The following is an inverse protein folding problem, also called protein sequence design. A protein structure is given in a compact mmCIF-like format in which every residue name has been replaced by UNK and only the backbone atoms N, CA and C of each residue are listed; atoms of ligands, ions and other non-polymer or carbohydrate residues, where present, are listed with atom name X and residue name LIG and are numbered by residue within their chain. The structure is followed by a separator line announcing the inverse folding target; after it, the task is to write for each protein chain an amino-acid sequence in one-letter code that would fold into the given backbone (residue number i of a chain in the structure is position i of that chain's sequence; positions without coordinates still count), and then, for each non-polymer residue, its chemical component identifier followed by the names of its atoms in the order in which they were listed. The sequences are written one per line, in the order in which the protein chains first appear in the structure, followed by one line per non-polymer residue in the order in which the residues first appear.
data_IF_595402425997
#
_entry.id   IF_595402425997
#
_cell.length_a   1.000
_cell.length_b   1.000
_cell.length_c   1.000
_cell.angle_alpha   90.00
_cell.angle_beta   90.00
_cell.angle_gamma   90.00
#
_symmetry.space_group_name_H-M   'P 1'
#
loop_
_entity.id
_entity.type
_entity.pdbx_description
1 polymer ?
#
# COMPACT_ATOMS: atom_id res chain seq x y z
N UNK A 1 -41.72 23.78 13.97
CA UNK A 1 -40.74 24.88 12.66
C UNK A 1 -39.51 24.62 13.12
N UNK A 2 -38.63 23.96 11.80
CA UNK A 2 -37.28 23.46 11.85
C UNK A 2 -36.69 24.38 11.09
N UNK A 3 -34.95 24.88 11.58
CA UNK A 3 -34.85 25.75 10.86
C UNK A 3 -33.99 25.08 9.69
N UNK A 4 -34.33 26.36 8.36
CA UNK A 4 -33.68 25.96 7.23
C UNK A 4 -32.07 26.19 7.50
N UNK A 5 -31.06 24.98 7.30
CA UNK A 5 -30.22 25.15 6.72
C UNK A 5 -29.87 24.82 5.38
N UNK A 6 -29.88 26.67 4.93
CA UNK A 6 -29.10 26.43 3.35
C UNK A 6 -27.77 26.28 3.10
N UNK A 7 -27.48 25.61 2.50
CA UNK A 7 -26.19 24.97 2.41
C UNK A 7 -24.71 25.46 1.99
N UNK A 8 -23.95 26.37 2.73
CA UNK A 8 -22.58 27.36 2.58
C UNK A 8 -22.45 26.75 1.10
N UNK A 9 -22.13 26.92 0.56
CA UNK A 9 -21.37 26.81 -1.11
C UNK A 9 -19.86 26.89 -0.27
N UNK A 10 -18.84 26.12 0.33
CA UNK A 10 -17.61 26.17 0.47
C UNK A 10 -17.28 26.55 -1.28
N UNK A 11 -17.19 28.03 -1.03
CA UNK A 11 -15.94 28.27 -2.21
C UNK A 11 -14.53 27.86 -2.27
N UNK A 12 -13.97 27.45 -2.69
CA UNK A 12 -12.52 26.72 -2.66
C UNK A 12 -11.35 28.64 -2.28
N UNK A 13 -10.85 28.00 -1.69
CA UNK A 13 -10.19 28.53 -1.22
C UNK A 13 -9.02 28.81 -2.42
N UNK A 14 -9.19 30.44 -2.64
CA UNK A 14 -7.81 30.54 -3.78
C UNK A 14 -6.55 30.80 -2.65
N UNK A 15 -5.93 29.97 -2.74
CA UNK A 15 -4.55 30.17 -2.34
C UNK A 15 -3.58 30.80 -3.31
N UNK A 16 -3.43 31.78 -2.46
CA UNK A 16 -2.39 32.57 -2.85
C UNK A 16 -1.17 31.82 -3.32
N UNK A 17 -0.61 32.10 -4.67
CA UNK A 17 0.55 31.18 -4.93
C UNK A 17 1.86 31.83 -3.97
N UNK A 18 2.08 33.00 -3.36
CA UNK A 18 2.78 33.00 -2.15
C UNK A 18 2.85 32.03 -0.71
N UNK A 19 1.38 31.38 -0.62
CA UNK A 19 1.49 30.28 0.28
C UNK A 19 1.93 28.63 0.03
N UNK A 20 1.92 28.71 -1.63
CA UNK A 20 1.96 27.52 -2.00
C UNK A 20 3.96 27.41 -2.04
N UNK A 21 4.37 29.00 -2.34
CA UNK A 21 5.98 28.77 -2.10
C UNK A 21 6.19 28.44 -0.27
N UNK A 22 5.46 29.02 0.28
CA UNK A 22 5.65 28.90 1.85
C UNK A 22 5.60 27.39 2.28
N UNK A 23 5.13 26.89 1.66
CA UNK A 23 4.84 25.19 2.47
C UNK A 23 5.75 24.76 1.49
N UNK A 24 6.10 24.82 0.74
CA UNK A 24 7.37 23.66 -0.20
C UNK A 24 8.66 24.09 -0.09
N UNK A 25 8.92 25.28 1.23
CA UNK A 25 10.53 25.27 1.38
C UNK A 25 11.23 25.01 2.80
N UNK A 26 9.44 24.65 3.35
CA UNK A 26 9.90 24.87 4.91
C UNK A 26 10.04 22.98 5.31
N UNK A 27 11.23 22.66 5.24
CA UNK A 27 12.14 21.43 6.16
C UNK A 27 11.12 21.77 7.12
N UNK A 28 9.95 20.68 7.75
CA UNK A 28 8.60 20.71 8.84
C UNK A 28 10.07 20.74 10.17
N UNK A 29 10.20 22.43 10.62
CA UNK A 29 10.78 22.81 11.44
C UNK A 29 11.22 21.78 13.25
N UNK A 30 11.99 20.91 13.38
CA UNK A 30 12.17 20.03 14.16
C UNK A 30 11.03 20.50 15.30
N UNK A 31 10.32 18.97 15.71
CA UNK A 31 9.26 19.76 17.17
C UNK A 31 9.03 18.36 17.61
N UNK A 32 7.73 18.37 18.55
CA UNK A 32 7.42 17.77 19.78
C UNK A 32 6.90 16.01 19.18
N UNK A 33 6.52 16.52 17.45
CA UNK A 33 5.64 15.54 16.70
C UNK A 33 6.94 14.45 16.17
N UNK A 34 8.08 14.38 16.59
CA UNK A 34 8.71 13.77 15.64
C UNK A 34 9.08 12.54 16.89
N UNK A 35 9.20 12.63 17.98
CA UNK A 35 8.95 11.65 18.79
C UNK A 35 8.40 10.98 18.45
N UNK A 36 7.00 10.95 17.46
CA UNK A 36 5.86 9.84 17.34
C UNK A 36 6.04 9.44 16.08
N UNK A 37 7.13 9.67 15.21
CA UNK A 37 7.51 9.54 13.49
C UNK A 37 8.41 7.66 13.34
N UNK A 38 7.54 7.16 13.47
CA UNK A 38 7.84 5.91 12.98
C UNK A 38 9.10 5.46 12.26
N UNK A 39 8.87 6.62 11.10
CA UNK A 39 10.08 6.32 10.24
C UNK A 39 11.38 5.79 10.22
N UNK A 40 12.10 5.19 9.56
CA UNK A 40 13.32 5.08 9.79
C UNK A 40 14.40 6.55 9.65
N UNK A 41 15.18 6.46 10.07
CA UNK A 41 16.23 7.45 9.48
C UNK A 41 17.19 7.38 8.20
N UNK A 42 16.83 5.79 8.40
CA UNK A 42 18.12 5.16 6.63
C UNK A 42 17.23 4.20 6.62
N UNK A 43 17.30 4.10 5.10
CA UNK A 43 17.09 3.15 4.50
C UNK A 43 17.39 1.63 4.89
N UNK A 44 19.30 1.72 5.16
CA UNK A 44 19.49 0.48 5.92
C UNK A 44 19.28 -0.07 7.36
N UNK A 45 18.64 -0.97 7.14
CA UNK A 45 18.51 -1.22 8.80
C UNK A 45 19.02 -2.00 9.67
N UNK A 46 18.86 -2.76 10.55
CA UNK A 46 19.70 -4.10 11.83
C UNK A 46 18.68 -4.04 12.56
N UNK A 47 18.69 -5.84 12.88
CA UNK A 47 18.23 -5.90 14.43
C UNK A 47 18.72 -5.17 15.46
N UNK A 48 17.75 -4.87 16.14
CA UNK A 48 17.85 -4.17 17.24
C UNK A 48 18.14 -4.90 18.91
N UNK A 49 17.41 -5.83 18.49
CA UNK A 49 17.27 -7.24 19.74
C UNK A 49 16.87 -8.56 19.11
N UNK A 50 17.18 -9.49 20.39
CA UNK A 50 17.16 -10.29 20.32
C UNK A 50 15.56 -11.34 20.88
N UNK A 51 14.64 -11.24 20.07
CA UNK A 51 13.73 -11.68 20.54
C UNK A 51 13.26 -13.23 21.44
N UNK A 52 14.15 -13.97 20.51
CA UNK A 52 13.91 -15.52 21.08
C UNK A 52 15.57 -16.08 20.38
N UNK A 53 16.24 -17.25 20.72
CA UNK A 53 16.98 -18.28 20.47
C UNK A 53 17.10 -19.52 20.74
N UNK A 54 16.90 -20.48 20.09
CA UNK A 54 16.91 -22.23 20.04
C UNK A 54 18.36 -22.46 19.83
N UNK A 55 18.74 -23.86 20.59
CA UNK A 55 19.72 -24.69 19.72
C UNK A 55 21.03 -24.38 20.72
N UNK A 56 22.40 -24.20 19.38
CA UNK A 56 23.34 -23.62 19.46
C UNK A 56 23.69 -22.73 19.11
N UNK A 57 23.35 -21.11 19.66
CA UNK A 57 23.54 -20.32 19.03
C UNK A 57 24.08 -19.12 19.86
N UNK A 58 25.76 -18.83 19.91
CA UNK A 58 26.61 -18.06 20.29
C UNK A 58 27.09 -17.24 20.01
N UNK A 59 26.81 -16.02 20.95
CA UNK A 59 28.01 -14.59 20.64
C UNK A 59 26.72 -13.72 19.96
N UNK A 60 25.22 -14.20 20.29
CA UNK A 60 23.84 -13.58 19.71
C UNK A 60 24.18 -11.86 19.54
N UNK A 61 24.56 -11.24 20.57
CA UNK A 61 24.05 -9.82 20.45
C UNK A 61 25.31 -9.08 19.53
N UNK A 62 25.94 -9.94 19.23
CA UNK A 62 27.66 -9.16 18.06
C UNK A 62 26.99 -8.68 17.18
N UNK A 63 25.66 -8.84 16.81
CA UNK A 63 25.40 -8.38 15.60
C UNK A 63 24.53 -7.68 15.27
N UNK A 64 23.99 -7.03 17.05
CA UNK A 64 22.95 -5.53 16.86
C UNK A 64 23.44 -4.40 16.01
N UNK A 65 22.35 -3.62 15.76
CA UNK A 65 22.34 -2.48 15.95
C UNK A 65 23.57 -2.08 14.69
N UNK A 66 24.24 -3.05 13.46
CA UNK A 66 24.93 -2.32 12.71
C UNK A 66 26.22 -2.92 12.83
N UNK A 67 26.44 -3.62 14.10
CA UNK A 67 27.58 -3.87 14.60
C UNK A 67 28.00 -5.16 13.82
N UNK A 68 29.47 -5.47 13.29
CA UNK A 68 30.08 -6.30 12.48
C UNK A 68 30.95 -7.39 13.90
N UNK A 69 30.09 -8.80 14.01
CA UNK A 69 30.23 -9.59 15.49
C UNK A 69 30.40 -10.91 14.64
N UNK A 70 30.46 -11.75 15.26
CA UNK A 70 31.31 -13.47 15.20
C UNK A 70 29.97 -14.11 15.89
N UNK A 71 28.95 -13.99 15.36
CA UNK A 71 27.82 -14.85 16.30
C UNK A 71 27.87 -15.83 15.40
N UNK A 72 27.46 -17.38 15.76
CA UNK A 72 28.03 -18.59 15.65
C UNK A 72 26.50 -19.57 15.58
N UNK A 73 25.72 -20.26 14.73
CA UNK A 73 24.80 -20.99 14.47
C UNK A 73 25.24 -22.38 14.54
N UNK A 74 25.04 -23.07 15.12
CA UNK A 74 25.66 -24.40 14.81
C UNK A 74 24.66 -25.67 15.17
N UNK A 75 24.14 -26.72 14.13
CA UNK A 75 23.76 -27.71 14.25
C UNK A 75 21.78 -27.19 13.63
N UNK A 76 21.08 -28.50 13.14
CA UNK A 76 19.87 -27.80 12.65
C UNK A 76 19.11 -27.51 13.50
N UNK A 77 19.13 -27.56 14.83
CA UNK A 77 18.62 -26.98 16.10
C UNK A 77 18.65 -25.52 16.40
N UNK A 78 20.06 -24.86 16.30
CA UNK A 78 20.46 -23.54 15.82
C UNK A 78 19.28 -22.27 15.02
N UNK A 79 19.09 -21.85 15.86
CA UNK A 79 17.74 -20.71 15.87
C UNK A 79 17.69 -19.66 16.44
N UNK A 80 17.61 -18.28 15.74
CA UNK A 80 17.47 -17.08 16.21
C UNK A 80 16.67 -15.94 15.55
N UNK A 81 15.66 -15.55 16.37
CA UNK A 81 14.62 -13.97 15.97
C UNK A 81 15.43 -13.10 16.31
N UNK A 82 15.28 -12.34 15.73
CA UNK A 82 15.83 -10.73 15.87
C UNK A 82 14.52 -10.09 15.89
N UNK A 83 13.92 -9.13 16.23
CA UNK A 83 13.30 -7.95 16.65
C UNK A 83 14.12 -6.93 16.03
N UNK A 84 13.50 -6.09 14.99
CA UNK A 84 13.70 -4.61 14.43
C UNK A 84 13.13 -3.23 14.81
N UNK A 85 12.06 -3.62 15.86
CA UNK A 85 11.26 -3.06 16.91
C UNK A 85 10.12 -2.01 15.80
N UNK A 86 10.71 -1.94 14.79
CA UNK A 86 9.33 -1.03 13.88
C UNK A 86 9.52 -2.28 12.64
N UNK A 87 8.19 -2.49 11.83
CA UNK A 87 8.26 -2.91 10.60
C UNK A 87 9.42 -2.84 9.35
N UNK A 88 9.92 -3.39 8.89
CA UNK A 88 10.85 -2.98 7.55
C UNK A 88 10.46 -3.86 6.30
N UNK A 89 11.06 -4.03 5.69
CA UNK A 89 10.85 -4.66 4.10
C UNK A 89 12.25 -4.53 3.28
N UNK A 90 12.43 -5.16 2.20
CA UNK A 90 13.37 -5.13 1.30
C UNK A 90 14.63 -6.06 0.75
N UNK A 91 15.61 -5.78 0.71
CA UNK A 91 16.42 -6.51 0.42
C UNK A 91 17.60 -6.94 1.61
N UNK A 92 17.37 -8.34 1.66
CA UNK A 92 18.18 -8.71 2.81
C UNK A 92 19.61 -9.91 2.61
N UNK A 93 20.24 -8.83 3.31
CA UNK A 93 21.89 -9.06 3.20
C UNK A 93 22.06 -9.56 4.48
N UNK A 94 23.05 -10.43 4.47
CA UNK A 94 23.85 -11.43 5.37
C UNK A 94 25.87 -11.34 4.95
N UNK A 95 26.24 -11.38 5.75
CA UNK A 95 27.74 -11.27 6.13
C UNK A 95 28.27 -12.79 6.73
N UNK A 96 28.79 -13.87 6.08
CA UNK A 96 29.11 -14.58 6.81
C UNK A 96 30.76 -14.72 6.70
N UNK A 97 31.05 -15.75 7.99
CA UNK A 97 32.55 -15.68 8.08
C UNK A 97 33.03 -17.05 7.99
N UNK A 98 33.79 -17.34 9.25
CA UNK A 98 34.15 -18.88 9.17
C UNK A 98 32.56 -20.02 8.96
N UNK A 99 33.39 -21.09 8.21
CA UNK A 99 32.45 -22.25 8.17
C UNK A 99 32.88 -23.77 8.93
N UNK A 100 31.84 -24.63 9.41
CA UNK A 100 32.99 -25.53 9.43
C UNK A 100 33.23 -26.52 8.65
N UNK A 101 32.04 -25.85 7.59
CA UNK A 101 32.17 -27.03 6.20
C UNK A 101 31.32 -26.45 4.68
N UNK A 102 32.22 -26.24 3.70
CA UNK A 102 31.60 -25.85 2.60
C UNK A 102 29.81 -26.48 2.61
N UNK A 103 29.10 -25.88 1.65
CA UNK A 103 27.70 -26.46 1.55
C UNK A 103 26.70 -26.05 3.04
N UNK A 104 27.11 -25.37 3.60
CA UNK A 104 25.53 -25.11 4.93
C UNK A 104 24.49 -24.37 4.31
N UNK A 105 23.78 -24.42 4.72
CA UNK A 105 22.53 -23.62 4.36
C UNK A 105 21.92 -23.03 5.84
N UNK A 106 21.29 -21.41 6.19
CA UNK A 106 20.88 -20.81 6.60
C UNK A 106 19.70 -20.80 5.91
N UNK A 107 18.86 -20.55 6.42
CA UNK A 107 16.87 -20.16 6.40
C UNK A 107 16.69 -19.02 7.01
N UNK A 108 15.92 -18.20 6.23
CA UNK A 108 15.43 -16.59 6.74
C UNK A 108 13.99 -16.82 6.85
N UNK A 109 13.20 -16.98 7.94
CA UNK A 109 12.06 -16.49 7.98
C UNK A 109 11.44 -15.33 8.22
N UNK A 110 10.18 -14.95 8.10
CA UNK A 110 9.52 -13.22 8.23
C UNK A 110 8.17 -13.42 9.26
N UNK A 111 8.29 -12.84 10.25
CA UNK A 111 7.07 -12.32 10.63
C UNK A 111 6.67 -10.62 10.78
N UNK A 112 5.52 -10.12 10.78
CA UNK A 112 4.93 -8.91 11.48
C UNK A 112 4.66 -9.24 12.87
N UNK A 113 4.13 -10.00 13.48
CA UNK A 113 3.88 -10.45 14.67
C UNK A 113 4.56 -11.27 15.41
N UNK A 114 5.39 -10.94 17.16
CA UNK A 114 5.79 -11.70 17.46
C UNK A 114 4.70 -13.38 18.16
N UNK A 115 3.07 -13.66 17.72
CA UNK A 115 2.96 -14.10 17.75
C UNK A 115 2.93 -15.42 16.44
N UNK A 116 3.43 -15.03 15.33
CA UNK A 116 3.51 -15.67 14.04
C UNK A 116 5.32 -16.20 13.64
N UNK A 117 5.96 -16.30 15.36
CA UNK A 117 7.53 -16.01 15.09
C UNK A 117 7.76 -17.49 14.77
N UNK A 118 8.49 -17.97 13.89
CA UNK A 118 9.30 -19.34 13.57
C UNK A 118 9.91 -19.66 12.64
N UNK A 119 10.12 -21.01 11.81
CA UNK A 119 10.80 -21.39 10.57
C UNK A 119 10.16 -21.29 9.65
N UNK A 120 8.58 -21.11 9.46
CA UNK A 120 8.14 -20.59 8.52
C UNK A 120 7.56 -18.94 8.73
N UNK A 121 7.78 -18.43 7.17
CA UNK A 121 7.09 -16.84 7.30
C UNK A 121 5.73 -17.22 7.41
N UNK A 122 5.33 -15.52 8.11
CA UNK A 122 3.75 -15.05 7.52
C UNK A 122 3.30 -15.07 6.36
N UNK A 123 1.88 -15.58 5.80
CA UNK A 123 1.18 -15.73 4.65
C UNK A 123 1.65 -14.07 4.11
N UNK A 124 2.37 -14.05 2.77
CA UNK A 124 1.93 -12.77 1.84
C UNK A 124 1.24 -12.50 0.81
N UNK A 125 -0.38 -13.70 0.78
CA UNK A 125 -0.77 -13.99 0.18
C UNK A 125 -2.08 -15.04 0.97
N UNK A 126 -3.46 -14.32 0.94
CA UNK A 126 -4.44 -15.31 0.64
C UNK A 126 -4.68 -15.90 -0.01
N UNK A 127 -5.04 -17.27 0.25
CA UNK A 127 -5.76 -18.64 -0.77
C UNK A 127 -4.45 -19.58 -1.06
N UNK A 128 -4.11 -20.57 0.11
CA UNK A 128 -3.80 -21.99 0.30
C UNK A 128 -1.92 -21.84 -0.07
N UNK A 129 -1.66 -20.51 -0.09
CA UNK A 129 0.03 -20.81 -0.28
C UNK A 129 0.72 -20.04 1.15
N UNK A 130 1.76 -20.91 1.61
CA UNK A 130 2.27 -20.80 2.71
C UNK A 130 3.53 -20.38 2.06
N UNK A 131 4.13 -18.77 2.52
CA UNK A 131 5.31 -18.47 2.82
C UNK A 131 6.14 -19.64 2.85
N UNK A 132 7.17 -20.35 2.11
CA UNK A 132 8.46 -21.45 3.48
C UNK A 132 9.27 -20.00 4.06
N UNK A 133 10.36 -20.39 4.23
CA UNK A 133 12.02 -19.87 4.67
C UNK A 133 12.23 -19.82 3.50
N UNK A 134 13.26 -18.50 3.54
CA UNK A 134 14.14 -18.30 2.40
C UNK A 134 15.22 -18.85 2.57
N UNK A 135 15.80 -20.03 1.36
CA UNK A 135 17.14 -21.02 2.04
C UNK A 135 18.07 -20.36 1.28
N UNK A 136 19.15 -19.78 1.86
CA UNK A 136 20.78 -19.29 1.45
C UNK A 136 21.56 -20.56 1.61
N UNK A 137 22.24 -20.69 0.30
CA UNK A 137 23.63 -21.27 0.40
C UNK A 137 24.61 -20.91 0.84
N UNK A 138 25.58 -21.64 1.92
CA UNK A 138 26.69 -20.87 2.47
C UNK A 138 27.75 -22.16 2.13
N UNK A 139 28.54 -21.23 0.74
CA UNK A 139 29.90 -22.13 0.42
C UNK A 139 31.40 -21.64 0.71
N UNK A 140 31.52 -20.40 1.66
CA UNK A 140 32.33 -19.53 2.01
C UNK A 140 31.98 -18.58 2.32
N UNK A 141 32.93 -17.51 3.15
CA UNK A 141 33.21 -16.32 3.44
C UNK A 141 32.50 -15.36 2.88
N UNK A 142 31.87 -14.72 3.08
CA UNK A 142 31.44 -12.67 2.34
C UNK A 142 29.97 -12.67 2.31
N UNK A 143 29.54 -11.62 2.26
CA UNK A 143 27.89 -11.39 1.86
C UNK A 143 27.48 -12.15 0.99
N UNK A 144 26.23 -12.15 1.73
CA UNK A 144 25.14 -12.90 0.35
C UNK A 144 23.46 -11.78 0.62
N UNK A 145 23.46 -11.39 -0.60
CA UNK A 145 22.33 -10.39 -0.05
C UNK A 145 20.64 -11.43 -1.65
N UNK A 146 20.09 -11.70 -0.84
CA UNK A 146 18.87 -12.26 -1.62
C UNK A 146 18.30 -11.74 -3.10
N UNK A 147 18.29 -12.51 -3.79
CA UNK A 147 17.50 -11.94 -5.27
C UNK A 147 16.39 -11.32 -5.10
N UNK A 148 16.56 -9.91 -5.72
CA UNK A 148 15.40 -9.20 -6.18
C UNK A 148 13.85 -9.66 -5.98
N UNK A 149 13.85 -10.97 -6.80
CA UNK A 149 12.14 -11.65 -6.91
C UNK A 149 12.19 -12.00 -5.21
N UNK A 150 12.94 -12.16 -4.04
CA UNK A 150 12.49 -12.34 -3.00
C UNK A 150 12.83 -11.64 -2.16
N UNK A 151 13.40 -10.42 -2.78
CA UNK A 151 12.53 -9.22 -1.66
C UNK A 151 11.53 -9.27 -0.45
N UNK A 152 11.52 -9.21 1.09
CA UNK A 152 10.61 -9.32 1.67
C UNK A 152 9.54 -7.85 1.40
N UNK A 153 8.29 -8.05 1.62
CA UNK A 153 7.53 -7.15 2.48
C UNK A 153 7.80 -6.48 3.55
N UNK A 154 6.71 -6.27 4.42
CA UNK A 154 6.62 -5.66 5.42
C UNK A 154 7.02 -7.22 6.44
N UNK A 155 7.91 -6.82 7.44
CA UNK A 155 8.38 -7.33 8.76
C UNK A 155 8.76 -6.90 10.26
N UNK A 156 8.63 -6.98 11.20
CA UNK A 156 9.77 -6.56 12.07
C UNK A 156 10.15 -7.54 12.45
N UNK A 157 9.81 -9.40 12.51
CA UNK A 157 10.25 -10.33 13.16
C UNK A 157 11.45 -11.21 11.96
N UNK A 158 12.58 -11.37 12.19
CA UNK A 158 13.34 -11.90 11.21
C UNK A 158 14.07 -13.24 12.11
N UNK A 159 14.08 -14.27 11.66
CA UNK A 159 13.92 -15.65 11.93
C UNK A 159 15.51 -16.19 11.26
N UNK A 160 16.47 -16.36 11.59
CA UNK A 160 17.91 -17.06 11.13
C UNK A 160 17.47 -18.88 11.92
N UNK A 161 17.63 -19.77 10.90
CA UNK A 161 18.28 -20.92 11.56
C UNK A 161 18.56 -21.88 10.36
N UNK A 162 19.31 -22.62 10.77
CA UNK A 162 20.69 -24.34 10.18
C UNK A 162 19.24 -24.75 9.78
N UNK A 163 19.48 -25.33 8.56
CA UNK A 163 19.05 -26.34 8.07
C UNK A 163 20.35 -27.65 7.46
N UNK A 164 21.76 -27.44 7.86
CA UNK A 164 22.41 -28.56 7.54
C UNK A 164 22.89 -28.21 9.24
N UNK A 165 23.37 -29.65 9.81
CA UNK A 165 24.30 -30.08 10.82
C UNK A 165 25.63 -29.15 11.57
N UNK A 166 26.38 -28.46 10.28
CA UNK A 166 27.33 -27.76 10.61
C UNK A 166 27.51 -26.78 11.37
N UNK A 167 28.52 -25.72 11.57
CA UNK A 167 28.43 -24.33 12.12
C UNK A 167 29.05 -23.46 11.11
N UNK A 168 28.01 -22.17 11.33
CA UNK A 168 28.11 -21.04 9.95
C UNK A 168 28.18 -19.82 11.31
N UNK A 169 29.08 -19.09 10.85
CA UNK A 169 29.59 -17.51 11.50
C UNK A 169 28.80 -16.92 10.69
N UNK A 170 28.08 -15.83 11.25
CA UNK A 170 27.26 -14.80 10.85
C UNK A 170 27.58 -13.32 11.38
N UNK A 171 28.39 -12.60 10.29
CA UNK A 171 29.19 -11.20 11.22
C UNK A 171 27.93 -10.27 10.66
N UNK A 172 26.85 -10.16 10.20
CA UNK A 172 26.46 -8.66 9.46
C UNK A 172 25.17 -9.75 9.33
N UNK A 173 23.77 -9.14 9.77
CA UNK A 173 22.49 -8.92 9.70
C UNK A 173 21.96 -7.59 9.20
N UNK A 174 21.23 -7.24 7.47
CA UNK A 174 20.72 -6.13 7.65
C UNK A 174 19.79 -6.19 6.01
N UNK A 175 18.85 -5.29 6.72
CA UNK A 175 17.93 -5.01 5.38
C UNK A 175 18.12 -3.94 4.52
N UNK A 176 17.72 -3.19 3.41
CA UNK A 176 17.91 -2.16 2.84
C UNK A 176 16.41 -1.72 2.39
N UNK A 177 15.67 -1.12 3.28
CA UNK A 177 14.43 -0.83 2.40
C UNK A 177 14.28 0.62 1.61
N UNK A 178 13.25 -0.38 0.75
CA UNK A 178 13.73 0.44 -0.91
C UNK A 178 12.13 0.52 -1.12
N UNK A 179 11.07 0.54 0.41
CA UNK A 179 9.72 1.45 -0.11
C UNK A 179 10.13 2.87 -0.20
N UNK A 180 8.74 3.46 -1.32
CA UNK A 180 8.40 4.88 -1.36
C UNK A 180 9.79 5.29 -1.93
N UNK A 181 10.30 5.17 -3.13
CA UNK A 181 11.34 4.93 -3.73
C UNK A 181 11.97 6.51 -3.87
N UNK A 182 10.74 7.54 -4.15
CA UNK A 182 10.84 8.72 -4.07
C UNK A 182 11.36 9.79 -3.13
N UNK A 183 11.33 9.35 -2.40
CA UNK A 183 12.31 10.05 -0.76
C UNK A 183 13.54 9.20 -0.42
N UNK A 184 14.31 9.98 0.03
CA UNK A 184 15.45 10.09 0.31
C UNK A 184 16.22 8.98 1.08
N UNK A 185 16.97 8.94 1.29
CA UNK A 185 17.56 7.81 2.75
C UNK A 185 16.81 7.91 4.00
N UNK A 186 16.49 9.49 4.53
CA UNK A 186 16.23 9.19 5.54
C UNK A 186 14.31 9.51 5.42
N UNK A 187 13.44 8.38 5.68
CA UNK A 187 11.98 8.10 5.61
C UNK A 187 11.76 9.06 6.55
N UNK A 188 11.94 10.13 7.20
CA UNK A 188 11.29 10.64 8.19
C UNK A 188 10.77 12.05 7.32
N UNK A 189 11.75 12.41 6.24
CA UNK A 189 11.58 13.73 5.47
C UNK A 189 10.35 13.74 4.95
N UNK A 190 9.14 13.61 5.07
CA UNK A 190 8.11 13.95 4.38
C UNK A 190 7.12 15.33 4.89
N UNK A 191 6.45 15.75 4.67
CA UNK A 191 5.90 17.50 4.55
C UNK A 191 4.60 17.09 5.55
N UNK A 192 4.04 16.19 5.77
CA UNK A 192 3.05 16.43 6.78
C UNK A 192 3.34 15.94 7.95
N UNK A 193 2.32 16.82 8.97
CA UNK A 193 2.78 16.37 10.58
C UNK A 193 1.66 17.00 11.55
N UNK A 194 1.35 16.61 12.13
CA UNK A 194 0.31 16.06 13.06
C UNK A 194 0.82 16.16 14.95
N UNK A 195 0.01 16.74 15.24
CA UNK A 195 0.68 17.21 17.02
C UNK A 195 -0.34 17.63 17.70
N UNK A 196 -1.23 17.03 18.88
CA UNK A 196 -1.87 17.60 19.83
C UNK A 196 -1.41 17.04 20.84
N UNK A 197 -2.54 17.24 21.83
CA UNK A 197 -2.37 16.86 23.34
C UNK A 197 -2.96 15.62 23.71
N UNK A 198 -3.32 14.70 22.64
CA UNK A 198 -3.31 13.32 23.25
C UNK A 198 -2.40 12.49 22.05
N UNK A 199 -1.41 11.54 23.58
CA UNK A 199 -0.57 10.99 22.51
C UNK A 199 -0.85 10.21 21.91
N UNK A 200 -2.41 9.57 21.92
CA UNK A 200 -2.39 8.11 21.19
C UNK A 200 -2.97 8.76 19.89
N UNK A 201 -3.65 9.62 19.90
CA UNK A 201 -3.96 10.20 18.50
C UNK A 201 -2.44 11.17 17.63
N UNK A 202 -1.44 11.35 18.08
CA UNK A 202 0.04 11.55 17.57
C UNK A 202 0.06 10.30 17.13
N UNK A 203 0.11 9.39 17.94
CA UNK A 203 0.90 7.71 17.70
C UNK A 203 0.01 7.29 16.43
N UNK A 204 -1.21 7.34 16.74
CA UNK A 204 -1.86 6.77 15.50
C UNK A 204 -1.90 7.38 13.87
N UNK A 205 -1.64 9.03 14.30
CA UNK A 205 -1.20 9.41 12.59
C UNK A 205 -0.07 9.45 12.43
N UNK A 206 1.02 9.34 12.97
CA UNK A 206 2.47 8.70 12.29
C UNK A 206 2.98 7.08 12.13
N UNK A 207 2.17 6.47 12.95
CA UNK A 207 1.80 5.19 12.39
C UNK A 207 1.50 4.57 10.83
N UNK A 208 0.70 5.31 11.12
CA UNK A 208 -0.68 5.54 9.43
C UNK A 208 0.25 6.21 8.26
N UNK A 209 0.86 7.13 8.28
CA UNK A 209 1.70 7.63 7.44
C UNK A 209 2.77 6.53 7.56
N UNK A 210 3.93 5.73 7.86
CA UNK A 210 4.64 4.95 7.72
C UNK A 210 4.12 3.92 7.27
N UNK A 211 2.62 3.63 7.68
CA UNK A 211 2.16 2.27 7.32
C UNK A 211 2.05 2.77 5.70
N UNK A 212 1.45 3.57 5.36
CA UNK A 212 1.29 4.38 3.68
C UNK A 212 2.93 4.13 2.87
N UNK A 213 3.79 4.38 3.84
CA UNK A 213 5.59 4.75 2.85
C UNK A 213 5.76 3.27 2.89
N UNK A 214 5.59 2.08 3.79
CA UNK A 214 5.58 0.75 3.29
C UNK A 214 4.57 -0.02 2.27
N UNK A 215 3.60 0.80 2.40
CA UNK A 215 2.65 0.11 1.24
C UNK A 215 2.79 0.99 -0.28
N UNK A 216 3.68 1.71 -0.34
CA UNK A 216 3.85 2.40 -1.62
C UNK A 216 5.41 1.55 -2.16
N UNK A 217 5.13 0.85 -2.60
CA UNK A 217 6.21 0.37 -3.54
C UNK A 217 7.01 0.38 -4.89
N UNK A 218 7.96 0.59 -5.14
CA UNK A 218 8.48 0.09 -6.17
C UNK A 218 7.81 -0.40 -7.77
N UNK A 219 7.52 -0.18 -8.58
CA UNK A 219 6.71 -0.72 -9.50
C UNK A 219 6.54 -2.17 -10.02
N UNK A 220 8.01 -2.29 -10.09
CA UNK A 220 8.04 -3.68 -10.62
C UNK A 220 8.60 -4.52 -9.53
N UNK A 221 7.69 -4.68 -8.59
CA UNK A 221 7.96 -5.27 -7.22
C UNK A 221 6.52 -5.89 -6.44
N UNK A 222 5.81 -5.76 -7.47
CA UNK A 222 4.36 -6.47 -7.23
C UNK A 222 4.46 -8.05 -6.59
N UNK A 223 3.38 -8.25 -5.85
CA UNK A 223 3.71 -10.05 -5.63
C UNK A 223 2.90 -10.72 -6.55
N UNK A 224 3.69 -12.15 -6.78
CA UNK A 224 3.69 -13.31 -8.02
C UNK A 224 1.89 -13.59 -7.48
N UNK A 225 0.76 -13.69 -8.21
CA UNK A 225 -1.13 -14.19 -7.62
C UNK A 225 -0.40 -15.90 -8.54
N UNK A 226 -1.25 -16.59 -7.58
CA UNK A 226 -1.06 -18.01 -7.50
C UNK A 226 -2.25 -18.26 -9.19
N UNK A 227 -3.54 -17.16 -9.22
CA UNK A 227 -4.50 -17.00 -10.19
C UNK A 227 -3.96 -17.11 -11.46
N UNK A 228 -3.13 -15.80 -11.99
CA UNK A 228 -1.86 -15.54 -12.81
C UNK A 228 -0.53 -16.45 -12.91
N UNK A 229 0.01 -16.52 -12.23
CA UNK A 229 1.22 -17.13 -12.00
C UNK A 229 1.40 -18.29 -11.53
N UNK A 230 1.71 -19.51 -12.53
CA UNK A 230 1.70 -20.84 -11.93
C UNK A 230 2.99 -21.25 -11.00
N UNK A 231 3.41 -20.60 -10.19
CA UNK A 231 4.41 -21.16 -9.20
C UNK A 231 4.34 -20.17 -8.37
N UNK A 232 4.37 -20.42 -7.12
CA UNK A 232 4.06 -19.53 -6.03
C UNK A 232 5.52 -19.36 -5.07
N UNK A 233 5.86 -19.23 -4.95
CA UNK A 233 6.66 -19.48 -3.55
C UNK A 233 6.63 -17.69 -3.55
N UNK A 234 6.90 -16.70 -2.22
CA UNK A 234 6.68 -15.51 -2.60
C UNK A 234 8.02 -14.99 -3.03
N UNK A 235 7.36 -14.71 -4.41
CA UNK A 235 8.24 -13.71 -5.47
C UNK A 235 7.26 -12.45 -5.41
N UNK A 236 8.32 -11.11 -5.45
CA UNK A 236 7.96 -9.87 -5.79
C UNK A 236 8.52 -9.27 -6.63
N UNK A 237 7.99 -9.73 -7.96
CA UNK A 237 9.23 -9.54 -8.84
C UNK A 237 8.46 -9.08 -10.27
N UNK A 238 7.20 -9.21 -10.42
CA UNK A 238 6.07 -8.55 -11.48
C UNK A 238 5.45 -7.01 -10.93
N UNK A 239 5.18 -6.11 -12.36
CA UNK A 239 4.18 -4.59 -12.52
C UNK A 239 3.35 -4.85 -11.53
N UNK A 240 3.53 -3.78 -10.62
CA UNK A 240 2.01 -3.42 -10.18
C UNK A 240 1.79 -1.93 -10.63
N UNK A 241 2.27 -1.39 -11.74
CA UNK A 241 2.41 -0.29 -11.95
C UNK A 241 2.67 0.31 -14.03
N UNK A 242 2.10 1.07 -14.53
CA UNK A 242 2.69 1.20 -15.70
C UNK A 242 4.80 1.06 -15.85
N UNK A 243 5.04 0.57 -16.99
CA UNK A 243 6.34 0.71 -17.02
C UNK A 243 7.22 2.39 -17.41
N UNK A 244 8.03 2.28 -16.73
CA UNK A 244 8.65 3.29 -16.53
C UNK A 244 8.10 4.55 -15.41
N UNK A 245 7.36 4.00 -14.81
CA UNK A 245 7.34 4.44 -13.55
C UNK A 245 7.98 4.24 -12.34
N UNK A 246 7.82 4.85 -11.44
CA UNK A 246 8.93 4.78 -10.04
C UNK A 246 8.53 3.84 -9.11
N UNK A 247 6.99 4.40 -8.56
CA UNK A 247 6.43 3.68 -7.43
C UNK A 247 4.72 4.11 -7.76
N UNK A 248 3.91 2.89 -6.51
CA UNK A 248 2.60 2.63 -6.92
C UNK A 248 2.37 2.23 -5.18
N UNK A 249 1.24 2.95 -4.78
CA UNK A 249 0.66 2.99 -3.88
C UNK A 249 -0.49 1.68 -3.49
N UNK A 250 -0.19 0.23 -2.92
CA UNK A 250 -1.00 -0.71 -3.11
C UNK A 250 -2.15 -0.95 -1.93
N UNK A 251 -2.49 -1.96 -1.80
CA UNK A 251 -3.20 -2.45 -0.45
C UNK A 251 -2.41 -2.61 0.57
N UNK A 252 -1.25 -3.20 0.55
CA UNK A 252 -0.77 -3.26 1.58
C UNK A 252 1.12 -3.71 0.96
N UNK A 253 1.72 -3.57 2.70
CA UNK A 253 3.19 -3.65 2.21
C UNK A 253 4.09 -5.25 1.77
N UNK A 254 2.76 -6.49 2.79
CA UNK A 254 3.16 -7.78 2.84
C UNK A 254 2.45 -8.45 1.84
N UNK A 255 1.44 -8.66 1.79
CA UNK A 255 0.11 -8.90 1.35
C UNK A 255 -0.72 -8.39 0.34
N UNK A 256 -0.69 -9.11 -0.56
CA UNK A 256 -1.16 -9.07 -2.20
C UNK A 256 -0.09 -7.88 -3.12
N UNK A 257 0.49 -7.08 -2.41
CA UNK A 257 1.07 -5.85 -3.06
C UNK A 257 0.39 -6.15 -4.63
N UNK A 258 -0.61 -5.17 -4.57
CA UNK A 258 -1.76 -4.96 -5.87
C UNK A 258 -2.30 -3.65 -5.49
N UNK A 259 -2.41 -3.46 -6.86
CA UNK A 259 -3.86 -1.97 -6.50
C UNK A 259 -5.46 -2.54 -6.50
N UNK A 260 -5.70 -2.34 -5.58
CA UNK A 260 -7.40 -2.47 -4.70
C UNK A 260 -7.96 -0.97 -5.14
N UNK A 261 -9.27 -1.09 -5.91
CA UNK A 261 -9.43 0.51 -6.39
C UNK A 261 -10.14 1.03 -5.02
N UNK A 262 -10.82 0.21 -4.11
CA UNK A 262 -11.56 0.28 -2.58
C UNK A 262 -10.22 0.98 -1.97
N UNK A 263 -9.54 0.42 -1.67
CA UNK A 263 -8.72 0.35 -0.92
C UNK A 263 -7.54 2.10 -1.06
N UNK A 264 -7.51 1.91 -2.36
CA UNK A 264 -6.68 3.59 -2.91
C UNK A 264 -7.84 4.36 -2.43
N UNK A 265 -9.25 4.21 -2.71
CA UNK A 265 -10.09 5.58 -2.36
C UNK A 265 -9.91 6.22 -1.21
N UNK A 266 -9.69 5.36 -0.15
CA UNK A 266 -9.69 5.77 1.59
C UNK A 266 -7.79 6.16 1.62
N UNK A 267 -7.06 5.45 1.42
CA UNK A 267 -5.73 5.48 1.50
C UNK A 267 -5.11 7.13 0.86
N UNK A 268 -5.63 7.32 -0.37
CA UNK A 268 -5.16 8.40 -1.44
C UNK A 268 -5.09 9.84 -0.30
N UNK A 269 -6.23 9.93 -0.31
CA UNK A 269 -6.64 11.15 1.08
C UNK A 269 -5.35 11.05 2.01
N UNK A 270 -5.10 10.07 2.80
CA UNK A 270 -3.99 9.85 3.51
C UNK A 270 -2.61 10.18 2.84
N UNK A 271 -2.48 9.39 2.00
CA UNK A 271 -1.19 9.67 1.13
C UNK A 271 -1.15 11.30 0.63
N UNK A 272 -1.92 12.32 0.40
CA UNK A 272 -1.73 13.39 0.38
C UNK A 272 -1.70 14.67 1.44
N UNK A 273 -2.42 13.89 2.55
CA UNK A 273 -2.41 14.82 3.61
C UNK A 273 -0.87 14.62 4.44
N UNK A 274 -0.68 13.32 4.65
CA UNK A 274 0.40 12.87 5.31
C UNK A 274 2.10 12.84 4.32
N UNK A 275 1.88 12.59 3.15
CA UNK A 275 3.25 12.00 2.54
C UNK A 275 3.40 13.52 1.30
N UNK A 276 2.05 13.88 1.36
CA UNK A 276 1.92 14.80 -0.43
C UNK A 276 3.04 13.91 -1.33
N UNK A 277 2.93 12.71 -1.47
CA UNK A 277 2.93 11.82 -2.62
C UNK A 277 2.27 12.18 -3.44
N UNK A 278 1.90 12.36 -4.67
CA UNK A 278 1.48 12.59 -5.94
C UNK A 278 1.86 11.21 -6.36
N UNK A 279 3.09 11.35 -6.85
CA UNK A 279 3.25 10.20 -7.96
C UNK A 279 2.68 8.65 -7.97
N UNK A 280 2.72 8.01 -6.56
CA UNK A 280 2.48 6.66 -6.54
C UNK A 280 0.90 6.55 -6.59
N UNK A 281 0.24 7.81 -6.33
CA UNK A 281 -1.19 8.24 -5.84
C UNK A 281 -1.99 7.80 -7.54
N UNK A 282 -1.26 8.28 -8.66
CA UNK A 282 -1.58 8.85 -10.07
C UNK A 282 -0.83 7.56 -10.49
N UNK A 283 0.16 7.05 -10.38
CA UNK A 283 0.39 5.63 -11.28
C UNK A 283 -0.97 4.52 -10.82
N UNK A 284 -1.36 4.54 -9.57
CA UNK A 284 -2.24 3.83 -9.06
C UNK A 284 -3.52 3.60 -9.77
N UNK A 285 -3.90 4.98 -9.72
CA UNK A 285 -5.05 5.23 -10.78
C UNK A 285 -4.77 5.27 -12.13
N UNK A 286 -3.69 5.53 -13.07
CA UNK A 286 -3.19 5.24 -14.40
C UNK A 286 -3.76 3.47 -14.57
N UNK A 287 -2.92 2.62 -13.50
CA UNK A 287 -2.88 1.30 -13.22
C UNK A 287 -5.01 0.81 -13.37
N UNK A 288 -5.50 1.13 -12.71
CA UNK A 288 -6.64 1.01 -13.14
C UNK A 288 -7.33 1.36 -14.30
N UNK A 289 -7.41 2.43 -14.74
CA UNK A 289 -7.84 3.00 -16.04
C UNK A 289 -7.23 2.02 -17.50
N UNK A 290 -5.88 1.73 -17.49
CA UNK A 290 -5.25 0.74 -18.26
C UNK A 290 -5.85 -0.40 -18.15
N UNK A 291 -6.99 -1.09 -17.31
CA UNK A 291 -7.42 -2.48 -16.96
C UNK A 291 -8.71 -2.18 -17.02
N UNK A 292 -9.40 -0.97 -17.39
CA UNK A 292 -10.77 -0.47 -17.55
C UNK A 292 -11.22 -1.76 -18.80
N UNK A 293 -12.30 -2.70 -18.99
CA UNK A 293 -12.72 -3.37 -20.03
C UNK A 293 -13.25 -2.64 -21.23
N UNK A 294 -13.68 -3.02 -22.39
CA UNK A 294 -14.36 -2.49 -23.87
C UNK A 294 -15.57 -2.18 -22.94
N UNK A 295 -16.31 -3.02 -22.30
CA UNK A 295 -17.90 -2.47 -21.64
C UNK A 295 -17.75 -1.18 -20.83
N UNK A 296 -16.72 -1.15 -20.25
CA UNK A 296 -16.37 0.05 -19.11
C UNK A 296 -16.14 -0.24 -17.88
N UNK A 297 -15.82 -1.68 -17.62
CA UNK A 297 -15.77 -2.04 -15.92
C UNK A 297 -14.51 -2.13 -15.61
N UNK A 298 -13.90 -1.21 -14.30
CA UNK A 298 -12.62 -1.19 -13.67
C UNK A 298 -12.61 -2.37 -12.98
N UNK A 299 -11.30 -2.63 -13.00
CA UNK A 299 -11.26 -4.11 -11.99
C UNK A 299 -11.46 -3.98 -10.37
N UNK A 300 -11.34 -4.97 -10.16
CA UNK A 300 -11.69 -5.28 -8.78
C UNK A 300 -10.34 -4.75 -8.21
N UNK A 301 -9.48 -5.70 -8.47
CA UNK A 301 -7.93 -5.86 -8.21
C UNK A 301 -7.11 -5.61 -9.71
N UNK A 302 -6.35 -4.76 -9.56
CA UNK A 302 -5.38 -5.15 -10.40
C UNK A 302 -4.59 -5.78 -10.63
N UNK A 303 -3.18 -6.25 -11.77
CA UNK A 303 -2.40 -6.94 -11.85
C UNK A 303 -1.47 -6.68 -10.83
N UNK A 304 -0.99 -7.27 -10.65
CA UNK A 304 -0.88 -8.82 -10.86
C UNK A 304 -1.77 -9.78 -10.50
N UNK A 305 -3.00 -9.10 -8.85
CA UNK A 305 -3.69 -10.37 -9.03
C UNK A 305 -4.65 -10.56 -10.48
N UNK A 306 -5.03 -9.31 -10.78
CA UNK A 306 -6.15 -9.17 -12.16
C UNK A 306 -7.84 -9.95 -12.07
N UNK A 307 -8.13 -9.17 -10.96
CA UNK A 307 -9.94 -9.83 -10.62
C UNK A 307 -10.88 -8.99 -10.81
N UNK A 308 -11.72 -9.04 -11.61
CA UNK A 308 -13.01 -8.43 -11.58
C UNK A 308 -13.83 -8.34 -11.10
N UNK A 309 -15.10 -7.96 -10.89
CA UNK A 309 -16.72 -8.33 -10.78
C UNK A 309 -17.16 -8.30 -9.33
N UNK A 310 -17.17 -6.40 -8.74
CA UNK A 310 -17.27 -5.89 -7.67
C UNK A 310 -17.98 -4.37 -7.77
N UNK A 311 -19.21 -4.14 -7.94
CA UNK A 311 -19.47 -3.02 -8.19
C UNK A 311 -19.45 -1.79 -7.49
N UNK A 312 -19.13 -1.88 -5.87
CA UNK A 312 -18.38 -1.05 -5.03
C UNK A 312 -17.30 -0.79 -5.45
N UNK A 313 -16.49 -1.36 -5.82
CA UNK A 313 -14.96 -0.92 -6.17
C UNK A 313 -14.56 -0.65 -7.49
N UNK A 314 -15.59 -1.16 -8.12
CA UNK A 314 -15.46 -0.26 -9.50
C UNK A 314 -15.68 1.51 -9.35
N UNK A 315 -16.91 1.60 -8.21
CA UNK A 315 -17.51 3.14 -8.34
C UNK A 315 -16.48 4.21 -7.14
N UNK A 316 -15.43 3.00 -6.11
CA UNK A 316 -14.42 3.69 -5.98
C UNK A 316 -13.35 4.18 -6.65
N UNK A 317 -13.27 3.29 -8.26
CA UNK A 317 -12.08 3.93 -8.69
C UNK A 317 -12.49 5.46 -9.22
N UNK A 318 -13.85 6.37 -9.18
CA UNK A 318 -14.11 7.50 -9.10
C UNK A 318 -13.68 8.56 -8.15
N UNK A 319 -13.99 8.08 -6.83
CA UNK A 319 -13.43 8.24 -5.76
C UNK A 319 -11.61 8.87 -5.92
N UNK A 320 -11.43 7.90 -6.27
CA UNK A 320 -9.75 7.63 -6.10
C UNK A 320 -9.46 9.02 -7.06
N UNK A 321 -10.04 8.73 -8.32
CA UNK A 321 -9.71 9.94 -9.35
C UNK A 321 -10.02 11.35 -8.99
N UNK A 322 -11.14 11.41 -8.51
CA UNK A 322 -11.71 13.01 -8.20
C UNK A 322 -10.46 13.50 -6.86
N UNK A 323 -10.42 12.66 -5.71
CA UNK A 323 -8.96 12.87 -4.87
C UNK A 323 -7.87 13.22 -5.49
N UNK A 324 -7.21 12.56 -6.25
CA UNK A 324 -5.91 12.71 -6.75
C UNK A 324 -6.14 13.84 -7.55
N UNK A 325 -7.43 14.13 -8.68
CA UNK A 325 -7.44 15.87 -9.39
C UNK A 325 -7.81 16.30 -8.03
N UNK A 326 -8.38 16.81 -7.02
CA UNK A 326 -8.49 17.97 -5.85
C UNK A 326 -7.49 18.08 -5.17
N UNK A 327 -6.41 17.01 -5.01
CA UNK A 327 -5.14 17.69 -4.06
C UNK A 327 -3.78 17.61 -5.13
N UNK A 328 -4.21 16.99 -6.43
CA UNK A 328 -3.12 17.48 -7.53
C UNK A 328 -3.39 19.27 -7.44
N UNK A 329 -4.48 19.54 -8.07
CA UNK A 329 -4.86 20.89 -8.40
C UNK A 329 -4.01 21.03 -9.92
N UNK A 330 -4.57 22.35 -10.33
CA UNK A 330 -3.86 23.01 -11.57
C UNK A 330 -4.20 22.28 -12.92
N UNK A 331 -3.10 23.12 -13.94
CA UNK A 331 -3.99 22.31 -15.06
C UNK A 331 -3.54 21.04 -15.63
N UNK A 332 -2.25 20.59 -15.47
CA UNK A 332 -1.43 19.52 -15.31
C UNK A 332 -2.64 18.38 -14.65
N UNK A 333 -2.88 18.60 -13.50
CA UNK A 333 -4.57 17.81 -12.98
C UNK A 333 -5.23 17.66 -13.79
N UNK A 334 -6.00 18.95 -14.78
CA UNK A 334 -7.12 19.03 -15.56
C UNK A 334 -6.79 17.61 -16.73
N UNK A 335 -5.43 18.18 -17.00
CA UNK A 335 -5.21 17.69 -18.15
C UNK A 335 -4.98 15.97 -18.14
N UNK A 336 -4.44 15.44 -16.84
CA UNK A 336 -4.59 13.89 -16.41
C UNK A 336 -5.97 13.92 -16.31
N UNK A 337 -7.17 14.58 -16.14
CA UNK A 337 -8.73 13.78 -15.73
C UNK A 337 -8.66 14.04 -17.07
N UNK A 338 -8.46 14.72 -18.67
CA UNK A 338 -9.27 15.30 -19.73
C UNK A 338 -8.76 13.89 -20.58
N UNK A 339 -7.51 13.52 -20.36
CA UNK A 339 -6.74 11.96 -21.23
C UNK A 339 -8.21 10.64 -20.44
N UNK A 340 -8.24 10.89 -19.35
CA UNK A 340 -9.07 9.77 -18.74
C UNK A 340 -10.63 10.00 -19.12
N UNK A 341 -11.00 10.96 -19.46
CA UNK A 341 -12.62 11.38 -19.96
C UNK A 341 -13.12 10.41 -20.53
N UNK A 342 -12.41 9.45 -21.56
CA UNK A 342 -13.49 8.99 -22.42
C UNK A 342 -13.83 7.12 -21.68
N UNK A 343 -12.99 7.35 -20.76
CA UNK A 343 -12.90 5.81 -20.01
C UNK A 343 -13.90 6.28 -18.90
N UNK A 344 -13.81 7.64 -18.02
CA UNK A 344 -14.89 7.68 -16.82
C UNK A 344 -16.05 7.59 -17.49
N UNK A 345 -16.48 8.43 -18.51
CA UNK A 345 -17.62 8.21 -19.12
C UNK A 345 -18.30 6.58 -19.37
N UNK A 346 -17.24 6.27 -20.36
CA UNK A 346 -17.82 4.29 -20.40
C UNK A 346 -17.89 3.91 -18.83
N UNK A 347 -17.22 3.83 -18.27
CA UNK A 347 -17.22 3.23 -16.57
C UNK A 347 -18.73 3.60 -16.48
N UNK A 348 -19.07 5.04 -16.35
CA UNK A 348 -20.34 5.77 -15.18
C UNK A 348 -21.29 5.15 -16.30
N UNK A 349 -21.48 5.27 -17.59
CA UNK A 349 -22.31 4.37 -18.60
C UNK A 349 -22.63 3.15 -18.17
N UNK A 350 -22.08 2.10 -17.84
CA UNK A 350 -21.64 0.69 -17.31
C UNK A 350 -22.47 0.47 -15.78
N UNK A 351 -22.02 1.78 -14.97
CA UNK A 351 -22.36 1.46 -13.76
C UNK A 351 -24.42 1.82 -13.75
N UNK A 352 -24.90 3.36 -14.65
CA UNK A 352 -26.16 3.71 -14.72
C UNK A 352 -26.91 2.62 -15.44
N UNK A 353 -26.34 1.67 -16.11
CA UNK A 353 -27.27 0.53 -17.10
C UNK A 353 -28.14 -0.24 -16.23
N UNK A 354 -27.19 -0.16 -15.05
CA UNK A 354 -27.89 -1.39 -13.91
C UNK A 354 -28.70 -0.63 -13.03
N UNK A 355 -28.99 0.86 -13.26
CA UNK A 355 -30.26 1.38 -11.96
C UNK A 355 -31.72 0.65 -12.95
N UNK A 356 -32.25 -0.03 -12.48
CA UNK A 356 -33.70 -0.39 -12.86
C UNK A 356 -34.85 0.71 -12.31
N UNK A 357 -36.38 0.00 -12.43
CA UNK A 357 -37.07 0.84 -12.54
C UNK A 357 -37.69 1.20 -10.85
N UNK A 358 -37.21 0.68 -9.62
CA UNK A 358 -36.53 1.37 -8.40
C UNK A 358 -36.11 2.85 -8.46
N UNK A 359 -34.96 3.01 -9.52
CA UNK A 359 -34.07 4.34 -9.74
C UNK A 359 -32.58 4.24 -8.71
N UNK A 360 -32.77 2.34 -8.46
CA UNK A 360 -31.43 2.26 -7.55
C UNK A 360 -30.45 1.74 -8.63
N UNK A 361 -28.85 1.64 -8.67
CA UNK A 361 -28.25 0.54 -9.00
C UNK A 361 -28.93 -0.79 -8.32
N UNK A 362 -28.77 -1.92 -8.82
CA UNK A 362 -29.31 -3.59 -8.84
C UNK A 362 -27.80 -4.02 -8.79
N UNK A 363 -27.00 -4.62 -7.50
CA UNK A 363 -25.71 -5.43 -7.35
C UNK A 363 -25.80 -6.55 -8.44
N UNK A 364 -24.64 -6.56 -9.29
CA UNK A 364 -24.99 -7.74 -10.54
C UNK A 364 -23.40 -7.99 -10.34
N UNK A 365 -22.43 -7.58 -9.57
CA UNK A 365 -21.29 -7.75 -9.07
C UNK A 365 -20.90 -7.71 -8.02
N UNK A 366 -21.17 -9.30 -6.83
CA UNK A 366 -21.26 -8.81 -5.60
C UNK A 366 -19.92 -8.87 -4.73
N UNK A 367 -18.92 -9.10 -5.44
CA UNK A 367 -17.46 -9.28 -4.93
C UNK A 367 -17.27 -7.80 -3.50
N UNK A 368 -17.14 -7.41 -2.60
CA UNK A 368 -16.52 -6.77 -1.84
C UNK A 368 -15.49 -7.24 -0.87
N UNK A 369 -14.34 -6.85 -0.42
CA UNK A 369 -13.65 -7.05 0.95
C UNK A 369 -14.51 -7.07 1.99
N UNK A 370 -14.86 -8.19 2.92
CA UNK A 370 -15.57 -8.54 4.24
C UNK A 370 -16.58 -7.83 4.37
N UNK A 371 -17.50 -7.83 2.86
CA UNK A 371 -19.25 -7.92 3.11
C UNK A 371 -19.93 -8.66 1.74
N UNK A 372 -19.58 -9.77 1.97
CA UNK A 372 -19.66 -10.90 0.88
C UNK A 372 -21.08 -11.79 1.10
N UNK A 373 -22.16 -12.27 -0.27
CA UNK A 373 -22.34 -11.04 -1.18
C UNK A 373 -23.10 -9.96 -1.45
N UNK A 374 -22.37 -9.22 -1.96
CA UNK A 374 -23.48 -7.56 -2.17
C UNK A 374 -24.65 -8.14 -2.59
N UNK A 375 -25.44 -7.68 -2.22
CA UNK A 375 -27.18 -8.36 -3.17
C UNK A 375 -28.04 -7.23 -3.23
N UNK A 376 -28.71 -7.23 -4.39
CA UNK A 376 -29.90 -6.02 -4.60
C UNK A 376 -29.90 -4.69 -5.02
N UNK A 377 -30.20 -4.22 -3.95
CA UNK A 377 -30.04 -2.44 -4.07
C UNK A 377 -29.24 -2.09 -2.90
N UNK A 378 -28.51 -3.09 -2.38
CA UNK A 378 -27.60 -2.29 -1.05
C UNK A 378 -26.88 -1.02 -1.06
N UNK A 379 -27.43 -0.67 0.10
CA UNK A 379 -27.59 0.75 1.13
C UNK A 379 -25.96 1.93 0.34
N UNK A 380 -24.98 0.87 0.73
CA UNK A 380 -23.65 1.01 0.78
C UNK A 380 -23.17 1.41 -0.45
N UNK A 381 -23.76 0.66 -1.81
CA UNK A 381 -23.02 0.71 -3.10
C UNK A 381 -24.12 2.30 -3.68
N UNK A 382 -25.30 2.28 -3.30
CA UNK A 382 -25.90 3.40 -3.93
C UNK A 382 -25.03 4.61 -3.15
N UNK A 383 -24.47 4.66 -1.85
CA UNK A 383 -23.57 5.72 -0.78
C UNK A 383 -22.62 6.25 -1.72
N UNK A 384 -21.47 4.85 -2.38
CA UNK A 384 -20.87 5.44 -3.34
C UNK A 384 -21.17 6.00 -4.74
N UNK A 385 -22.07 5.06 -5.43
CA UNK A 385 -22.62 5.78 -6.67
C UNK A 385 -22.97 7.45 -6.47
N UNK A 386 -24.02 7.68 -5.48
CA UNK A 386 -24.48 8.70 -4.84
C UNK A 386 -23.02 10.08 -5.22
N UNK A 387 -21.97 9.58 -4.55
CA UNK A 387 -20.85 10.18 -4.52
C UNK A 387 -19.76 10.13 -5.75
N UNK A 388 -20.07 9.04 -6.27
CA UNK A 388 -18.95 9.43 -8.08
C UNK A 388 -19.69 10.14 -8.17
N UNK A 389 -20.99 10.01 -8.82
CA UNK A 389 -21.82 10.98 -9.97
C UNK A 389 -21.69 12.35 -9.61
N UNK A 390 -21.56 12.78 -7.99
CA UNK A 390 -22.11 14.13 -7.42
C UNK A 390 -20.28 14.80 -8.19
N UNK A 391 -19.20 13.80 -7.57
CA UNK A 391 -17.59 14.09 -7.90
C UNK A 391 -17.18 14.20 -9.63
N UNK A 392 -18.15 12.77 -10.37
CA UNK A 392 -17.74 13.06 -11.56
C UNK A 392 -18.38 14.45 -12.27
N UNK A 393 -19.92 14.72 -12.12
CA UNK A 393 -20.68 15.98 -12.23
C UNK A 393 -19.80 17.45 -12.10
N UNK A 394 -18.53 17.43 -10.62
CA UNK A 394 -17.87 18.44 -10.50
C UNK A 394 -17.21 17.94 -12.01
N UNK A 395 -15.78 17.39 -12.26
CA UNK A 395 -15.41 16.72 -12.88
C UNK A 395 -15.79 17.45 -14.74
N UNK A 396 -16.91 17.27 -14.79
CA UNK A 396 -17.58 17.62 -15.89
C UNK A 396 -18.13 18.95 -15.98
N UNK A 397 -17.98 19.57 -15.50
CA UNK A 397 -18.34 21.14 -15.21
C UNK A 397 -16.65 21.82 -15.22
N UNK A 398 -15.57 21.60 -14.22
CA UNK A 398 -14.57 22.39 -14.16
C UNK A 398 -13.97 21.77 -14.61
N UNK A 399 -13.22 20.86 -15.37
CA UNK A 399 -12.72 20.37 -16.47
C UNK A 399 -12.93 19.76 -17.74
N UNK A 400 -13.83 19.61 -17.81
CA UNK A 400 -14.29 19.44 -19.40
C UNK A 400 -15.82 20.75 -19.80
N UNK A 401 -15.82 21.41 -19.00
CA UNK A 401 -16.51 22.64 -19.60
C UNK A 401 -17.97 21.95 -19.66
N UNK A 402 -18.61 20.73 -19.89
CA UNK A 402 -19.96 20.25 -20.09
C UNK A 402 -21.15 20.17 -19.07
N UNK A 403 -21.43 21.32 -18.93
CA UNK A 403 -22.39 21.55 -17.84
C UNK A 403 -23.56 20.71 -18.23
N UNK A 404 -24.30 20.23 -19.31
CA UNK A 404 -25.30 19.75 -19.68
C UNK A 404 -24.74 18.65 -19.20
N UNK A 405 -23.70 17.61 -19.35
CA UNK A 405 -23.77 16.54 -18.35
C UNK A 405 -23.33 16.33 -16.90
N UNK A 406 -23.29 17.55 -16.69
CA UNK A 406 -23.14 18.00 -14.72
C UNK A 406 -24.08 18.18 -14.10
N UNK A 407 -24.81 18.89 -14.80
CA UNK A 407 -26.55 18.82 -14.54
C UNK A 407 -27.33 17.38 -14.55
N UNK A 408 -26.95 16.64 -15.77
CA UNK A 408 -27.37 15.21 -15.46
C UNK A 408 -26.94 14.49 -14.54
N UNK A 409 -25.57 14.17 -13.94
CA UNK A 409 -25.41 13.41 -13.17
C UNK A 409 -25.55 13.70 -11.88
N UNK A 410 -25.54 15.00 -11.44
CA UNK A 410 -25.96 15.61 -10.16
C UNK A 410 -27.32 15.58 -9.97
N UNK A 411 -28.50 15.62 -10.85
CA UNK A 411 -29.47 15.55 -11.04
C UNK A 411 -29.60 13.94 -10.55
N UNK A 412 -29.15 12.94 -11.26
CA UNK A 412 -29.47 11.50 -10.76
C UNK A 412 -28.85 11.14 -9.71
N UNK A 413 -27.68 11.90 -9.23
CA UNK A 413 -26.74 11.77 -7.48
C UNK A 413 -28.39 12.01 -6.51
N UNK A 414 -28.65 13.07 -7.31
CA UNK A 414 -29.83 13.10 -5.62
C UNK A 414 -31.06 12.41 -5.93
N UNK A 415 -31.65 12.71 -7.38
CA UNK A 415 -32.42 10.99 -7.46
C UNK A 415 -32.05 9.92 -6.45
N UNK A 416 -30.75 9.26 -6.66
CA UNK A 416 -30.24 8.32 -6.12
C UNK A 416 -30.50 8.16 -4.47
N UNK A 417 -30.12 9.46 -4.25
CA UNK A 417 -29.73 9.54 -2.26
C UNK A 417 -31.52 9.77 -1.87
N UNK A 418 -32.36 10.44 -2.70
CA UNK A 418 -34.12 10.82 -1.88
C UNK A 418 -34.30 9.39 -1.59
N UNK A 419 -33.82 8.56 -3.32
CA UNK A 419 -35.09 6.66 -3.27
C UNK A 419 -34.12 6.14 -1.75
N UNK A 420 -32.99 6.06 -1.95
CA UNK A 420 -31.88 5.69 -1.22
C UNK A 420 -32.28 5.71 0.54
N UNK A 421 -32.98 6.69 0.74
CA UNK A 421 -33.79 7.23 2.22
C UNK A 421 -35.48 6.98 2.38
N UNK A 422 -35.73 6.00 1.35
CA UNK A 422 -36.61 5.79 1.69
C UNK A 422 -36.82 4.35 1.71
N UNK A 423 -35.59 3.50 1.58
CA UNK A 423 -35.39 1.91 1.79
C UNK A 423 -35.74 1.56 3.53
N UNK A 424 -36.73 0.47 3.65
CA UNK A 424 -36.52 0.17 5.21
C UNK A 424 -35.48 -0.24 5.88
#
# INVERSE_FOLDING_TARGET
MAPNHAGKRFSKPHLNDELSNLVFNANPASGPWQEYNFAPESRTQFPQEIFATEGNVQKASSVLGGRRGDMTLSGKDALITFDFYVNTCGMITLEFGELSASGQQVSIAFSESKAFVGRGSDRSMDFHVEDGALSVGVDGQGTRTCPDAQQRGAFRYMTLYMETSGTVEVCSVKTYNNMMPSMGDDLRQYPGFFFGDDEFLNTIWYAGAYTLQLATIPTGTGRRSDWVHKKVGWANDVPAALDGTLEVLTDGARRDRTVWSGDRALSTLTNYIALNNKISTKNGVDWMFKYQTDEGVFPYACPPIWHYGSDSYHLWTYVSLYNAYFFDGGDDAKDWVRQKWPAVKRGMDYALQKIDDTGLLKVTMPLDWGRHPLKGHNLEVQGILYFSLQKCAELAADVMGDEILAKKWSTLATSVKNVSWELP
#
